data_IF_177645776142
#
_entry.id   IF_177645776142
#
_cell.length_a   1.000
_cell.length_b   1.000
_cell.length_c   1.000
_cell.angle_alpha   90.00
_cell.angle_beta   90.00
_cell.angle_gamma   90.00
#
_symmetry.space_group_name_H-M   'P 1'
#
loop_
_entity.id
_entity.type
_entity.pdbx_description
1 polymer ?
#
# COMPACT_ATOMS: atom_id res chain seq x y z
N UNK A 1 -3.18 -55.76 45.10
CA UNK A 1 -2.84 -56.04 43.59
C UNK A 1 -4.01 -55.09 42.88
N UNK A 2 -3.79 -53.95 42.93
CA UNK A 2 -4.36 -52.75 42.41
C UNK A 2 -3.51 -51.89 41.89
N UNK A 3 -2.95 -52.06 40.52
CA UNK A 3 -2.34 -50.77 39.51
C UNK A 3 -2.73 -49.48 39.50
N UNK A 4 -2.26 -48.52 39.87
CA UNK A 4 -3.22 -47.51 39.84
C UNK A 4 -2.69 -46.68 37.93
N UNK A 5 -3.44 -46.45 37.37
CA UNK A 5 -3.22 -45.70 35.93
C UNK A 5 -3.06 -44.40 36.08
N UNK A 6 -1.43 -44.36 36.07
CA UNK A 6 -1.25 -42.32 36.01
C UNK A 6 -2.13 -41.92 34.47
N UNK A 7 -2.50 -40.84 34.57
CA UNK A 7 -3.12 -40.42 33.23
C UNK A 7 -1.93 -39.35 32.61
N UNK A 8 -0.88 -39.70 31.91
CA UNK A 8 0.16 -38.73 31.37
C UNK A 8 -0.75 -37.54 30.69
N UNK A 9 -0.66 -35.92 31.11
CA UNK A 9 -1.26 -34.74 30.66
C UNK A 9 0.51 -34.38 29.51
N UNK A 10 -0.83 -34.36 28.21
CA UNK A 10 0.43 -33.87 27.13
C UNK A 10 0.22 -32.62 26.56
N UNK A 11 1.12 -31.40 27.55
CA UNK A 11 0.81 -29.32 27.32
C UNK A 11 0.95 -29.54 26.47
N UNK A 12 -0.02 -29.34 24.79
CA UNK A 12 0.21 -28.54 23.62
C UNK A 12 0.59 -27.21 23.60
N UNK A 13 1.59 -26.40 24.04
CA UNK A 13 1.73 -25.25 24.24
C UNK A 13 2.89 -24.76 23.67
N UNK A 14 3.15 -24.81 22.33
CA UNK A 14 3.93 -24.18 21.20
C UNK A 14 3.85 -24.53 19.97
N UNK A 15 2.68 -23.51 19.37
CA UNK A 15 3.13 -23.70 17.78
C UNK A 15 2.30 -22.48 17.50
N UNK A 16 1.74 -21.83 17.67
CA UNK A 16 1.40 -20.68 17.02
C UNK A 16 2.19 -19.86 16.26
N UNK A 17 3.19 -19.13 17.52
CA UNK A 17 4.44 -18.12 17.03
C UNK A 17 5.43 -18.90 15.78
N UNK A 18 5.45 -20.29 16.09
CA UNK A 18 6.41 -20.96 14.92
C UNK A 18 5.64 -20.99 13.35
N UNK A 19 4.52 -20.72 13.42
CA UNK A 19 4.48 -20.53 11.81
C UNK A 19 3.91 -19.16 11.30
N UNK A 20 4.34 -18.09 12.08
CA UNK A 20 4.72 -16.70 11.77
C UNK A 20 5.99 -16.26 10.93
N UNK A 21 6.64 -17.31 11.42
CA UNK A 21 8.22 -16.90 10.85
C UNK A 21 8.56 -17.57 9.98
N UNK A 22 7.50 -18.42 8.91
CA UNK A 22 7.64 -19.35 7.75
C UNK A 22 7.36 -18.30 6.21
N UNK A 23 6.40 -16.80 6.59
CA UNK A 23 6.30 -16.39 5.61
C UNK A 23 7.72 -15.81 4.56
N UNK A 24 7.80 -16.36 3.23
CA UNK A 24 8.69 -15.84 2.54
C UNK A 24 8.22 -14.15 2.39
N UNK A 25 9.63 -13.70 2.67
CA UNK A 25 9.79 -12.19 1.94
C UNK A 25 9.27 -12.11 0.70
N UNK A 26 8.00 -12.07 0.18
CA UNK A 26 7.65 -11.66 -1.16
C UNK A 26 7.83 -10.47 -1.25
N UNK A 27 8.62 -9.52 -2.23
CA UNK A 27 8.87 -8.33 -2.68
C UNK A 27 7.76 -7.89 -3.50
N UNK A 28 6.52 -7.79 -3.26
CA UNK A 28 5.41 -7.44 -4.43
C UNK A 28 5.07 -5.67 -4.13
N UNK A 29 5.82 -5.13 -3.52
CA UNK A 29 5.38 -3.97 -3.11
C UNK A 29 5.10 -2.99 -4.09
N UNK A 30 5.45 -3.02 -5.43
CA UNK A 30 5.70 -2.37 -6.65
C UNK A 30 4.85 -1.24 -6.93
N UNK A 31 3.48 -1.80 -6.26
CA UNK A 31 2.00 -0.83 -6.51
C UNK A 31 1.53 -0.29 -5.33
N UNK A 32 2.62 -0.58 -4.04
CA UNK A 32 2.06 -0.46 -2.85
C UNK A 32 2.03 1.38 -2.67
N UNK A 33 1.18 2.01 -2.30
CA UNK A 33 0.80 3.30 -1.85
C UNK A 33 1.14 3.82 -0.11
N UNK A 34 1.66 5.02 -0.01
CA UNK A 34 1.92 4.74 1.54
C UNK A 34 1.34 6.28 1.96
N UNK A 35 0.37 6.81 0.69
CA UNK A 35 0.17 8.06 0.79
C UNK A 35 -1.36 8.05 1.03
N UNK A 36 -1.77 7.62 2.42
CA UNK A 36 -3.22 7.38 3.15
C UNK A 36 -2.95 8.43 4.21
N UNK A 37 -2.01 9.48 4.62
CA UNK A 37 -2.67 11.13 5.08
C UNK A 37 -1.49 11.83 4.68
N UNK A 38 -1.59 13.22 4.44
CA UNK A 38 -0.76 13.97 3.81
C UNK A 38 0.57 14.57 5.19
N UNK A 39 0.11 14.29 6.50
CA UNK A 39 0.92 14.46 7.28
C UNK A 39 1.96 13.81 7.72
N UNK A 40 1.62 12.24 7.45
CA UNK A 40 2.56 11.09 7.34
C UNK A 40 3.98 11.10 6.07
N UNK A 41 3.68 11.72 5.10
CA UNK A 41 4.51 12.45 3.68
C UNK A 41 5.37 12.93 4.51
N UNK A 42 5.37 13.75 5.55
CA UNK A 42 6.39 15.13 6.18
C UNK A 42 7.71 13.65 6.77
N UNK A 43 6.55 13.28 7.42
CA UNK A 43 7.36 12.09 8.11
C UNK A 43 8.13 10.73 7.65
N UNK A 44 7.84 10.24 6.97
CA UNK A 44 7.70 9.51 5.93
C UNK A 44 6.88 8.06 6.92
N UNK A 45 6.06 8.60 7.71
CA UNK A 45 5.01 7.57 7.99
C UNK A 45 6.07 7.04 9.12
N UNK A 46 7.05 7.75 9.85
CA UNK A 46 7.61 6.93 11.00
C UNK A 46 6.77 7.31 12.19
N UNK A 47 6.28 6.33 12.72
CA UNK A 47 5.79 5.91 14.34
C UNK A 47 3.85 6.11 14.11
N UNK A 48 3.07 6.15 12.58
CA UNK A 48 1.91 7.00 12.32
C UNK A 48 1.67 5.79 12.98
N UNK A 49 1.22 4.58 12.79
CA UNK A 49 0.79 3.29 14.13
C UNK A 49 0.92 3.18 15.75
N UNK A 50 1.65 4.48 16.14
CA UNK A 50 1.90 4.55 17.68
C UNK A 50 1.15 5.99 17.81
N UNK A 51 1.20 6.84 16.61
CA UNK A 51 0.53 7.99 16.90
C UNK A 51 -0.72 8.76 16.53
N UNK A 52 -1.28 9.72 17.80
CA UNK A 52 -2.79 10.01 17.59
C UNK A 52 -2.89 11.22 17.13
N UNK A 53 -2.01 11.54 16.52
CA UNK A 53 -1.92 13.31 15.81
C UNK A 53 -3.21 13.75 15.09
N UNK A 54 -3.66 12.74 14.45
CA UNK A 54 -4.78 12.61 13.26
C UNK A 54 -5.68 11.50 13.00
N UNK A 55 -6.64 11.68 12.71
CA UNK A 55 -7.85 10.46 12.76
C UNK A 55 -7.18 9.44 11.03
N UNK A 56 -6.36 10.18 10.49
CA UNK A 56 -5.71 9.05 9.41
C UNK A 56 -5.46 8.22 9.72
N UNK A 57 -4.03 8.48 11.13
CA UNK A 57 -3.81 7.29 11.29
C UNK A 57 -4.19 6.05 12.22
N UNK A 58 -5.49 6.33 12.23
CA UNK A 58 -6.33 4.84 12.40
C UNK A 58 -6.25 3.92 11.14
N UNK A 59 -6.06 4.21 10.24
CA UNK A 59 -5.67 3.22 8.97
C UNK A 59 -4.23 2.25 9.27
N UNK A 60 -3.52 2.91 10.16
CA UNK A 60 -2.48 2.05 10.35
C UNK A 60 -2.97 1.31 11.93
N UNK A 61 -3.43 1.83 12.77
CA UNK A 61 -3.61 1.00 13.87
C UNK A 61 -4.96 1.86 14.22
N UNK A 62 -6.12 0.64 14.54
CA UNK A 62 -7.69 1.49 15.02
C UNK A 62 -7.13 1.55 16.42
N UNK A 63 -6.49 1.33 17.00
CA UNK A 63 -6.39 1.28 18.43
C UNK A 63 -6.02 2.62 19.09
N UNK A 64 -5.30 3.80 18.38
CA UNK A 64 -5.06 4.92 18.31
C UNK A 64 -6.16 5.60 18.65
N UNK A 65 -7.63 5.53 18.36
CA UNK A 65 -8.99 6.14 17.95
C UNK A 65 -9.62 6.27 19.60
N UNK A 66 -9.05 5.54 20.63
CA UNK A 66 -9.17 5.91 21.76
C UNK A 66 -8.16 6.84 22.30
N UNK A 67 -7.01 7.78 21.88
CA UNK A 67 -6.71 8.71 22.30
C UNK A 67 -7.45 10.00 22.19
N UNK A 68 -8.43 9.84 21.52
CA UNK A 68 -9.42 11.19 20.91
C UNK A 68 -10.54 11.07 22.04
N UNK A 69 -11.06 12.73 22.69
CA UNK A 69 -11.94 12.86 23.71
C UNK A 69 -13.02 13.52 22.87
N UNK A 70 -12.82 13.66 21.44
CA UNK A 70 -13.43 14.84 20.56
C UNK A 70 -14.45 13.96 19.12
N UNK A 71 -15.05 14.22 18.52
CA UNK A 71 -15.59 14.06 17.25
C UNK A 71 -13.97 14.88 16.36
N UNK A 72 -12.91 13.86 15.58
CA UNK A 72 -11.81 13.95 14.98
C UNK A 72 -12.07 13.83 13.14
N UNK A 73 -11.74 14.92 12.58
CA UNK A 73 -12.12 14.23 10.67
C UNK A 73 -10.32 14.94 10.15
N UNK A 74 -10.25 14.04 9.78
CA UNK A 74 -8.88 14.42 8.78
C UNK A 74 -9.43 14.67 7.29
N UNK A 75 -8.98 15.16 6.67
CA UNK A 75 -9.22 15.02 5.03
C UNK A 75 -7.95 15.88 4.15
N UNK A 76 -7.24 15.70 2.81
CA UNK A 76 -6.65 15.95 1.94
C UNK A 76 -6.10 14.90 0.89
N UNK A 77 -5.09 15.05 0.76
CA UNK A 77 -4.66 13.97 -0.99
C UNK A 77 -3.20 14.62 -0.68
N UNK A 78 -2.54 13.69 -1.76
CA UNK A 78 -1.08 13.50 -1.66
C UNK A 78 -1.45 13.60 -3.13
N UNK A 79 -0.54 14.71 -4.02
CA UNK A 79 0.07 14.70 -5.30
C UNK A 79 1.30 13.48 -5.62
N UNK A 80 1.42 12.73 -6.73
CA UNK A 80 2.43 12.15 -6.99
C UNK A 80 2.31 12.21 -8.25
N UNK A 81 4.22 12.55 -8.65
CA UNK A 81 4.74 12.96 -9.84
C UNK A 81 5.31 12.06 -10.07
N UNK A 82 4.86 10.63 -11.09
CA UNK A 82 5.70 9.80 -11.29
C UNK A 82 6.36 9.78 -12.46
N UNK A 83 7.58 9.61 -12.80
CA UNK A 83 8.37 9.44 -13.98
C UNK A 83 9.76 8.28 -14.22
N UNK A 84 9.32 7.65 -15.24
CA UNK A 84 10.15 6.38 -15.60
C UNK A 84 10.85 6.42 -16.89
N UNK A 85 11.62 5.39 -17.13
CA UNK A 85 12.26 5.77 -18.47
C UNK A 85 12.77 4.40 -18.59
N UNK A 86 12.50 4.44 -19.73
CA UNK A 86 13.31 2.99 -20.78
C UNK A 86 14.53 3.37 -20.96
N UNK A 87 15.73 3.11 -20.52
CA UNK A 87 16.83 3.04 -21.03
C UNK A 87 17.25 1.99 -22.48
N UNK A 88 18.65 2.98 -23.25
CA UNK A 88 18.76 2.24 -24.31
C UNK A 88 19.22 0.88 -24.02
N UNK A 89 18.73 -0.15 -25.40
CA UNK A 89 19.41 -1.41 -24.99
C UNK A 89 18.49 -2.04 -24.92
N UNK A 90 17.38 -1.91 -24.29
CA UNK A 90 16.17 -2.92 -24.59
C UNK A 90 16.22 -3.43 -26.23
N UNK A 91 16.20 -4.66 -25.67
CA UNK A 91 15.85 -5.33 -27.07
C UNK A 91 14.41 -6.49 -27.13
N UNK A 92 13.73 -6.22 -28.64
CA UNK A 92 12.29 -6.80 -28.56
C UNK A 92 12.56 -7.92 -29.04
N UNK A 93 12.01 -9.20 -29.33
CA UNK A 93 12.26 -10.34 -29.87
C UNK A 93 11.17 -11.02 -30.23
N UNK A 94 9.86 -10.63 -30.92
CA UNK A 94 8.70 -11.41 -30.89
C UNK A 94 8.62 -12.26 -32.58
N UNK A 95 8.81 -13.85 -32.65
CA UNK A 95 8.63 -14.34 -33.82
C UNK A 95 6.88 -14.25 -34.35
N UNK A 96 7.31 -13.65 -35.75
CA UNK A 96 8.38 -14.06 -36.23
C UNK A 96 9.15 -12.44 -37.15
N UNK A 97 8.55 -11.31 -36.66
CA UNK A 97 9.06 -10.38 -36.61
C UNK A 97 10.71 -9.89 -36.04
N UNK A 98 11.16 -9.17 -37.22
CA UNK A 98 13.06 -8.63 -36.71
C UNK A 98 12.92 -8.61 -35.20
N UNK A 99 14.20 -8.35 -34.94
CA UNK A 99 14.62 -7.76 -33.58
C UNK A 99 14.15 -6.43 -33.69
N UNK A 100 13.59 -5.73 -32.48
CA UNK A 100 13.54 -4.29 -32.33
C UNK A 100 14.14 -3.83 -31.06
N UNK A 101 14.66 -2.33 -31.17
CA UNK A 101 15.31 -1.99 -29.97
C UNK A 101 15.32 -0.65 -29.78
N UNK A 102 15.48 -0.76 -28.43
CA UNK A 102 15.65 0.85 -28.12
C UNK A 102 16.88 1.31 -27.89
N UNK A 103 16.62 2.51 -28.93
CA UNK A 103 18.02 3.10 -29.17
C UNK A 103 18.45 4.73 -28.60
N UNK A 104 17.12 5.18 -28.04
CA UNK A 104 16.76 6.24 -27.26
C UNK A 104 16.27 6.30 -26.12
N UNK A 105 16.37 7.05 -25.26
CA UNK A 105 15.61 7.06 -23.26
C UNK A 105 14.39 7.29 -24.00
N UNK A 106 13.44 6.08 -23.70
CA UNK A 106 11.55 6.54 -23.66
C UNK A 106 11.20 7.14 -22.21
N UNK A 107 10.63 7.98 -22.20
CA UNK A 107 9.89 8.40 -20.88
C UNK A 107 8.87 8.54 -20.61
N UNK A 108 8.09 7.88 -19.82
CA UNK A 108 6.69 7.26 -19.10
C UNK A 108 6.73 8.54 -17.68
N UNK A 109 5.28 9.10 -17.82
CA UNK A 109 5.42 10.14 -16.78
C UNK A 109 3.71 10.24 -16.53
N UNK A 110 3.25 10.61 -15.36
CA UNK A 110 1.87 11.01 -15.30
C UNK A 110 2.04 11.62 -13.73
N UNK A 111 0.89 12.52 -13.57
CA UNK A 111 0.34 13.14 -12.19
C UNK A 111 -1.07 12.57 -11.92
N UNK A 112 -0.60 12.41 -10.57
CA UNK A 112 -1.84 11.12 -9.96
C UNK A 112 -1.93 12.33 -8.58
N UNK A 113 -3.22 12.32 -7.86
CA UNK A 113 -3.59 12.86 -6.89
C UNK A 113 -4.40 11.58 -6.24
N UNK A 114 -3.70 11.68 -4.71
CA UNK A 114 -4.51 10.49 -3.96
C UNK A 114 -5.19 10.99 -3.06
N UNK A 115 -6.93 11.15 -2.56
CA UNK A 115 -7.17 11.37 -1.69
C UNK A 115 -7.11 10.44 -0.40
N UNK A 116 -6.91 11.05 0.29
CA UNK A 116 -7.57 10.49 2.05
C UNK A 116 -8.89 11.33 3.02
N UNK A 117 -9.38 10.48 3.30
CA UNK A 117 -10.26 11.13 4.40
C UNK A 117 -10.29 10.04 5.18
N UNK A 118 -10.52 10.53 6.96
CA UNK A 118 -10.77 9.92 8.02
C UNK A 118 -11.67 10.57 8.82
N UNK A 119 -12.62 9.69 9.73
CA UNK A 119 -13.29 10.49 10.93
C UNK A 119 -13.07 9.55 11.83
N UNK A 120 -13.15 9.88 13.14
CA UNK A 120 -13.59 9.41 14.76
C UNK A 120 -14.25 9.58 15.23
N UNK A 121 -15.17 9.31 15.46
CA UNK A 121 -15.92 9.11 16.49
C UNK A 121 -16.24 8.21 18.23
N UNK A 122 -16.02 9.18 19.38
CA UNK A 122 -15.67 8.64 20.27
C UNK A 122 -17.14 8.39 20.81
N UNK A 123 -17.56 7.22 21.21
CA UNK A 123 -18.85 6.65 21.57
C UNK A 123 -18.63 6.63 23.13
N UNK A 124 -17.73 6.64 23.79
CA UNK A 124 -17.23 6.61 25.08
C UNK A 124 -15.99 6.92 25.81
N UNK A 125 -15.59 6.95 26.93
CA UNK A 125 -14.06 7.13 27.20
C UNK A 125 -13.32 6.23 27.31
N UNK A 126 -13.79 4.44 26.80
CA UNK A 126 -13.18 3.18 26.62
C UNK A 126 -13.85 3.18 25.09
N UNK A 127 -14.66 3.61 24.17
CA UNK A 127 -15.33 2.64 22.84
C UNK A 127 -15.04 4.18 21.97
N UNK A 128 -14.46 3.74 20.69
CA UNK A 128 -14.81 4.55 19.26
C UNK A 128 -14.63 3.71 18.37
N UNK A 129 -15.59 4.44 17.55
CA UNK A 129 -15.86 3.90 16.31
C UNK A 129 -15.01 5.03 14.73
N UNK A 130 -14.75 4.23 14.16
CA UNK A 130 -13.93 5.34 12.74
C UNK A 130 -14.14 4.81 11.61
N UNK A 131 -13.76 5.21 10.61
CA UNK A 131 -13.65 5.10 9.23
C UNK A 131 -12.93 5.53 8.79
N UNK A 132 -12.30 5.16 7.55
CA UNK A 132 -11.52 5.99 6.45
C UNK A 132 -11.38 5.35 5.15
N UNK A 133 -11.48 6.32 4.05
CA UNK A 133 -11.18 5.77 2.87
C UNK A 133 -9.84 6.75 1.98
N UNK A 134 -9.20 5.50 1.36
CA UNK A 134 -7.93 5.76 1.11
C UNK A 134 -7.49 5.19 -0.02
N UNK A 135 -6.23 4.92 -0.04
CA UNK A 135 -5.87 3.89 -1.81
C UNK A 135 -4.48 3.17 -1.13
N UNK A 136 -4.46 2.23 -0.82
CA UNK A 136 -3.11 1.41 -0.25
C UNK A 136 -2.42 0.73 -1.53
N UNK A 137 -2.89 0.54 -2.77
CA UNK A 137 -2.17 0.36 -3.77
C UNK A 137 -2.97 1.07 -5.54
N UNK A 138 -1.89 1.32 -5.92
CA UNK A 138 -1.89 2.49 -7.09
C UNK A 138 -0.76 2.52 -7.68
N UNK A 139 -0.88 2.54 -9.20
CA UNK A 139 0.61 3.13 -10.16
C UNK A 139 -0.54 3.54 -11.37
N UNK A 140 0.13 4.38 -12.14
CA UNK A 140 0.32 4.93 -13.37
C UNK A 140 1.31 5.46 -14.03
N UNK A 141 1.38 5.12 -15.45
CA UNK A 141 2.44 5.46 -16.17
C UNK A 141 1.88 5.39 -17.96
N UNK A 142 2.52 6.47 -18.42
CA UNK A 142 2.17 6.73 -19.82
C UNK A 142 3.31 6.92 -20.49
N UNK A 143 3.65 6.69 -21.48
CA UNK A 143 4.57 6.36 -22.69
C UNK A 143 3.79 7.32 -23.64
N UNK A 144 3.10 7.47 -24.10
CA UNK A 144 2.68 8.17 -25.05
C UNK A 144 2.60 9.67 -25.30
N UNK A 145 2.77 10.23 -24.03
CA UNK A 145 3.24 11.92 -24.04
C UNK A 145 3.89 12.31 -24.00
N UNK A 146 4.93 11.50 -24.84
CA UNK A 146 6.52 11.96 -25.38
C UNK A 146 7.00 12.60 -26.69
N UNK A 147 7.43 13.17 -27.61
CA UNK A 147 7.82 13.29 -28.53
C UNK A 147 8.45 11.85 -29.61
N UNK A 148 6.89 11.85 -30.94
CA UNK A 148 7.36 10.44 -31.78
C UNK A 148 8.73 9.89 -31.75
N UNK A 149 8.82 8.27 -31.61
CA UNK A 149 10.55 8.06 -32.23
C UNK A 149 10.30 6.85 -32.18
N UNK A 150 11.03 6.27 -33.47
CA UNK A 150 10.70 4.76 -33.33
C UNK A 150 11.43 3.83 -31.99
N UNK A 151 12.13 4.38 -31.39
CA UNK A 151 12.34 3.69 -30.00
C UNK A 151 11.23 3.93 -28.51
N UNK A 152 10.10 4.86 -29.26
CA UNK A 152 8.91 4.89 -28.67
C UNK A 152 8.07 3.65 -29.24
N UNK A 153 7.69 4.11 -30.57
CA UNK A 153 6.68 2.66 -30.59
C UNK A 153 7.22 1.23 -30.23
N UNK A 154 8.57 0.87 -30.32
CA UNK A 154 9.04 -0.37 -29.78
C UNK A 154 8.16 -0.74 -28.05
N UNK A 155 8.44 1.18 -27.52
CA UNK A 155 8.12 0.37 -25.79
C UNK A 155 6.63 0.55 -25.89
N UNK A 156 5.93 1.47 -26.77
CA UNK A 156 4.08 1.11 -27.02
C UNK A 156 3.58 0.30 -27.51
N UNK A 157 4.38 -0.50 -28.15
CA UNK A 157 4.13 -2.54 -28.23
C UNK A 157 3.56 -3.23 -27.33
N UNK A 158 4.61 -2.96 -25.85
CA UNK A 158 4.46 -3.49 -24.68
C UNK A 158 3.75 -2.50 -23.73
N UNK A 159 4.37 -1.23 -23.89
CA UNK A 159 3.36 -0.44 -22.66
C UNK A 159 3.10 1.06 -22.86
N UNK A 160 1.68 0.78 -23.03
CA UNK A 160 0.91 2.11 -23.82
C UNK A 160 0.88 3.61 -22.18
N UNK A 161 -0.24 2.61 -21.67
CA UNK A 161 -1.05 3.23 -21.10
C UNK A 161 -1.20 2.56 -19.65
N UNK A 162 -0.44 2.54 -18.73
CA UNK A 162 -0.96 1.06 -17.32
C UNK A 162 -1.24 1.90 -16.42
N UNK A 163 -2.63 1.56 -15.66
CA UNK A 163 -3.37 2.42 -14.56
C UNK A 163 -3.72 1.09 -13.73
N UNK A 164 -3.99 1.59 -12.22
CA UNK A 164 -3.70 0.47 -11.40
C UNK A 164 -4.67 1.48 -10.23
N UNK A 165 -5.51 1.54 -10.04
CA UNK A 165 -5.93 2.50 -8.79
C UNK A 165 -6.84 1.16 -7.85
N UNK A 166 -7.23 1.81 -6.60
CA UNK A 166 -7.79 1.42 -5.72
C UNK A 166 -8.26 2.56 -4.83
N UNK A 167 -9.52 1.62 -3.96
CA UNK A 167 -10.47 2.50 -3.52
C UNK A 167 -11.13 1.49 -2.55
N UNK A 168 -10.01 1.83 -1.16
CA UNK A 168 -9.92 1.34 0.44
C UNK A 168 -11.10 1.69 1.48
N UNK A 169 -12.13 1.31 1.63
CA UNK A 169 -13.17 1.61 2.43
C UNK A 169 -13.16 0.77 3.85
N UNK A 170 -12.63 1.74 5.05
CA UNK A 170 -12.52 0.80 6.27
C UNK A 170 -13.15 1.36 7.64
N UNK A 171 -14.28 0.70 7.96
CA UNK A 171 -14.98 0.79 8.72
C UNK A 171 -14.27 0.29 10.05
N UNK A 172 -13.94 0.83 11.59
CA UNK A 172 -13.09 -0.08 12.31
C UNK A 172 -13.52 0.75 13.53
N UNK A 173 -13.49 -0.27 14.77
CA UNK A 173 -14.06 0.21 16.24
C UNK A 173 -12.56 -0.46 17.26
N UNK A 174 -12.40 0.95 18.13
CA UNK A 174 -11.57 0.26 19.13
C UNK A 174 -12.06 0.15 20.74
N UNK A 175 -11.10 -0.27 21.70
CA UNK A 175 -11.26 -0.38 22.84
C UNK A 175 -10.25 -0.25 23.71
N UNK A 176 -10.95 0.22 24.56
CA UNK A 176 -9.07 1.02 25.37
C UNK A 176 -9.29 0.38 26.97
#
# INVERSE_FOLDING_TARGET
MKQSLRVMSWSFTVSASALLMATPMVFAGGFQLWEENATGVSTVHAGDAASSENAALQFYNPATMTDFDHLAISVGGVGILLNTQVEPGATVQEAPLPVQSVTEAVSGSTQNLVPNFSVVFPVSDKWAIGFSESSPFGLSTNYEKGVPSPSRDVVEEYATDTRIQTINLNPNIAYA
#
